data_IF_505681887951
#
_entry.id   IF_505681887951
#
_cell.length_a   1.000
_cell.length_b   1.000
_cell.length_c   1.000
_cell.angle_alpha   90.00
_cell.angle_beta   90.00
_cell.angle_gamma   90.00
#
_symmetry.space_group_name_H-M   'P 1'
#
loop_
_entity.id
_entity.type
_entity.pdbx_description
1 polymer ?
#
# COMPACT_ATOMS: atom_id res chain seq x y z
N UNK A 1 -9.83 -5.36 -25.90
CA UNK A 1 -11.08 -4.54 -25.47
C UNK A 1 -10.97 -5.16 -23.97
N UNK A 2 -11.01 -4.14 -22.76
CA UNK A 2 -11.03 -4.98 -22.16
C UNK A 2 -11.45 -6.04 -21.07
N UNK A 3 -11.06 -7.07 -20.64
CA UNK A 3 -12.04 -8.30 -20.30
C UNK A 3 -13.28 -7.91 -19.50
N UNK A 4 -12.66 -7.17 -18.19
CA UNK A 4 -13.50 -6.63 -17.57
C UNK A 4 -12.81 -5.10 -17.20
N UNK A 5 -14.52 -4.21 -16.57
CA UNK A 5 -13.85 -3.15 -16.26
C UNK A 5 -14.60 -2.86 -14.39
N UNK A 6 -14.12 -2.73 -13.44
CA UNK A 6 -14.75 -2.81 -12.36
C UNK A 6 -14.73 -0.74 -12.55
N UNK A 7 -16.01 -0.25 -12.22
CA UNK A 7 -16.47 1.55 -12.29
C UNK A 7 -16.53 1.71 -13.93
N UNK A 8 -16.72 3.22 -13.52
CA UNK A 8 -17.16 3.54 -14.81
C UNK A 8 -16.18 4.79 -15.11
N UNK A 9 -15.58 4.95 -16.08
CA UNK A 9 -14.60 6.01 -16.49
C UNK A 9 -15.05 7.33 -16.19
N UNK A 10 -14.14 8.31 -15.76
CA UNK A 10 -14.35 9.84 -15.72
C UNK A 10 -16.05 10.17 -14.52
N UNK A 11 -17.04 8.61 -13.94
CA UNK A 11 -18.21 8.76 -13.09
C UNK A 11 -17.80 8.87 -12.01
N UNK A 12 -16.91 9.38 -10.74
CA UNK A 12 -16.55 9.24 -9.62
C UNK A 12 -17.82 9.37 -8.88
N UNK A 13 -17.56 8.59 -7.52
CA UNK A 13 -18.40 8.52 -6.69
C UNK A 13 -18.54 9.58 -5.45
N UNK A 14 -19.49 9.99 -5.29
CA UNK A 14 -19.57 10.86 -3.72
C UNK A 14 -18.76 10.46 -2.54
N UNK A 15 -17.59 11.17 -2.06
CA UNK A 15 -16.92 10.23 -0.88
C UNK A 15 -17.85 9.72 0.00
N UNK A 16 -18.92 10.97 0.03
CA UNK A 16 -19.75 10.53 1.61
C UNK A 16 -20.65 9.27 1.29
N UNK A 17 -20.88 8.65 0.24
CA UNK A 17 -21.93 7.40 0.03
C UNK A 17 -21.31 6.25 0.31
N UNK A 18 -20.04 6.50 0.30
CA UNK A 18 -19.39 5.00 0.38
C UNK A 18 -19.12 3.82 -0.56
N UNK A 19 -19.58 4.52 -2.09
CA UNK A 19 -20.19 3.36 -3.02
C UNK A 19 -18.43 3.38 -3.86
N UNK A 20 -17.88 2.69 -4.63
CA UNK A 20 -16.81 2.58 -5.37
C UNK A 20 -17.03 3.10 -7.08
N UNK A 21 -16.04 4.35 -7.51
CA UNK A 21 -14.23 4.82 -7.24
C UNK A 21 -14.94 6.20 -7.12
N UNK A 22 -14.15 6.86 -6.47
CA UNK A 22 -13.53 8.31 -5.99
C UNK A 22 -12.20 8.49 -6.11
N UNK A 23 -11.25 8.63 -7.52
CA UNK A 23 -9.98 8.56 -7.64
C UNK A 23 -8.92 7.22 -7.19
N UNK A 24 -9.56 5.55 -7.16
CA UNK A 24 -8.61 4.52 -6.64
C UNK A 24 -6.92 4.62 -7.29
N UNK A 25 -6.15 4.19 -6.16
CA UNK A 25 -4.85 4.25 -6.50
C UNK A 25 -4.05 3.08 -6.13
N UNK A 26 -4.50 1.79 -5.79
CA UNK A 26 -3.85 0.45 -5.79
C UNK A 26 -4.86 -0.34 -5.56
N UNK A 27 -4.43 -1.78 -5.76
CA UNK A 27 -5.26 -3.07 -6.25
C UNK A 27 -4.62 -3.91 -5.93
N UNK A 28 -5.10 -5.29 -5.27
CA UNK A 28 -4.26 -6.46 -4.49
C UNK A 28 -5.23 -7.71 -4.85
N UNK A 29 -4.97 -8.60 -4.82
CA UNK A 29 -5.66 -10.02 -5.08
C UNK A 29 -5.64 -10.96 -3.65
N UNK A 30 -6.19 -11.14 -3.21
CA UNK A 30 -5.80 -12.11 -1.73
C UNK A 30 -6.09 -13.29 -2.68
N UNK A 31 -5.25 -13.97 -1.41
CA UNK A 31 -4.72 -15.87 -2.43
C UNK A 31 -5.96 -16.46 -2.55
N UNK A 32 -7.37 -16.46 -1.63
CA UNK A 32 -8.82 -16.52 -2.07
C UNK A 32 -9.34 -16.12 -3.09
N UNK A 33 -8.23 -15.04 -4.14
CA UNK A 33 -9.06 -14.38 -5.57
C UNK A 33 -9.65 -13.40 -5.27
N UNK A 34 -10.15 -12.67 -3.81
CA UNK A 34 -11.03 -11.63 -3.84
C UNK A 34 -10.12 -9.91 -4.51
N UNK A 35 -10.77 -9.28 -4.52
CA UNK A 35 -10.49 -8.15 -5.02
C UNK A 35 -10.14 -7.14 -4.01
N UNK A 36 -8.96 -6.29 -3.98
CA UNK A 36 -9.09 -5.52 -2.97
C UNK A 36 -8.73 -3.96 -3.48
N UNK A 37 -9.45 -2.88 -3.52
CA UNK A 37 -8.82 -1.49 -3.98
C UNK A 37 -8.76 -0.30 -3.16
N UNK A 38 -7.61 -0.03 -3.00
CA UNK A 38 -7.73 1.17 -2.07
C UNK A 38 -8.34 2.64 -2.72
N UNK A 39 -8.95 2.83 -2.39
CA UNK A 39 -10.10 4.21 -3.13
C UNK A 39 -9.56 5.79 -2.39
N UNK A 40 -8.16 5.99 -2.59
CA UNK A 40 -7.77 6.54 -1.50
C UNK A 40 -7.79 8.34 -1.44
N UNK A 41 -7.68 8.89 -2.93
CA UNK A 41 -7.58 10.18 -3.14
C UNK A 41 -8.75 10.71 -3.54
N UNK A 42 -9.87 10.50 -3.10
CA UNK A 42 -11.25 11.01 -2.68
C UNK A 42 -12.28 10.24 -2.57
N UNK A 43 -11.97 8.73 -2.22
CA UNK A 43 -12.91 7.99 -1.41
C UNK A 43 -12.70 7.75 -0.37
N UNK A 44 -11.45 8.11 0.43
CA UNK A 44 -10.93 7.17 1.61
C UNK A 44 -11.70 6.30 2.22
N UNK A 45 -11.55 4.98 1.54
CA UNK A 45 -11.94 4.17 1.80
C UNK A 45 -11.45 3.01 0.83
N UNK A 46 -11.33 1.43 1.48
CA UNK A 46 -11.42 0.24 1.02
C UNK A 46 -12.63 -0.65 -0.01
N UNK A 47 -12.38 -0.89 -0.82
CA UNK A 47 -13.56 -1.62 -1.42
C UNK A 47 -12.80 -2.98 -1.72
N UNK A 48 -13.43 -4.17 -1.13
CA UNK A 48 -13.43 -5.78 -1.35
C UNK A 48 -14.55 -6.30 -2.50
N UNK A 49 -14.04 -6.83 -3.42
CA UNK A 49 -14.85 -7.40 -4.20
C UNK A 49 -14.92 -8.81 -4.70
N UNK A 50 -15.61 -9.57 -5.39
CA UNK A 50 -15.65 -11.03 -5.70
C UNK A 50 -14.34 -11.07 -7.05
N UNK A 51 -13.81 -12.32 -7.30
CA UNK A 51 -12.97 -12.56 -8.09
C UNK A 51 -14.00 -12.20 -9.12
N UNK A 52 -14.97 -12.34 -9.65
CA UNK A 52 -16.00 -11.95 -10.27
C UNK A 52 -16.50 -10.85 -9.90
N UNK A 53 -15.45 -9.67 -9.43
CA UNK A 53 -15.99 -7.93 -9.42
C UNK A 53 -16.87 -7.77 -8.79
N UNK A 54 -17.97 -8.52 -7.94
CA UNK A 54 -18.92 -7.67 -7.32
C UNK A 54 -18.61 -7.41 -5.95
N UNK A 55 -19.06 -6.50 -5.60
CA UNK A 55 -18.81 -5.29 -4.97
C UNK A 55 -19.30 -6.62 -2.99
N UNK A 56 -18.56 -7.05 -2.17
CA UNK A 56 -18.77 -7.66 -1.30
C UNK A 56 -18.83 -6.59 0.00
N UNK A 57 -17.65 -5.94 0.13
CA UNK A 57 -17.91 -4.82 1.19
C UNK A 57 -17.30 -3.91 1.10
N UNK A 58 -17.17 -2.66 1.73
CA UNK A 58 -16.58 -1.23 1.77
C UNK A 58 -16.36 -0.35 3.03
N UNK A 59 -15.15 -0.45 3.52
CA UNK A 59 -14.88 0.15 5.02
C UNK A 59 -13.63 1.18 4.82
N UNK A 60 -13.82 1.92 5.64
CA UNK A 60 -13.14 3.61 5.97
C UNK A 60 -13.94 4.24 6.05
N UNK A 61 -13.25 5.50 6.21
CA UNK A 61 -13.93 7.13 6.25
C UNK A 61 -12.56 7.78 6.38
N UNK A 62 -12.66 9.35 5.93
CA UNK A 62 -11.52 10.38 5.77
C UNK A 62 -11.56 10.67 7.56
N UNK A 63 -10.24 10.52 7.86
CA UNK A 63 -9.72 10.54 9.30
C UNK A 63 -8.47 10.45 9.99
N UNK A 64 -7.94 10.14 11.45
CA UNK A 64 -6.89 9.99 11.54
C UNK A 64 -6.98 8.75 12.72
N UNK A 65 -8.13 8.01 12.84
CA UNK A 65 -8.18 7.49 13.82
C UNK A 65 -8.29 6.00 13.50
N UNK A 66 -8.14 4.66 14.04
CA UNK A 66 -7.94 3.75 13.64
C UNK A 66 -9.08 3.02 12.77
N UNK A 67 -8.95 2.45 11.60
CA UNK A 67 -10.09 2.64 10.51
C UNK A 67 -10.16 3.68 9.84
N UNK A 68 -9.60 4.88 9.85
CA UNK A 68 -9.98 6.30 9.34
C UNK A 68 -8.80 5.90 8.37
N UNK A 69 -8.85 6.85 7.19
CA UNK A 69 -7.59 7.22 6.04
C UNK A 69 -7.23 8.82 6.08
N UNK A 70 -6.20 9.57 5.87
CA UNK A 70 -6.29 10.29 5.33
C UNK A 70 -5.98 10.00 3.86
N UNK A 71 -5.50 9.51 3.38
CA UNK A 71 -4.69 8.99 2.10
C UNK A 71 -4.45 7.96 1.91
N UNK A 72 -5.09 6.61 1.56
CA UNK A 72 -5.27 5.05 1.07
C UNK A 72 -4.02 5.26 0.10
N UNK A 73 -3.12 5.30 -0.15
CA UNK A 73 -2.20 4.89 -1.24
C UNK A 73 -1.80 4.04 -1.82
N UNK A 74 -1.40 3.06 -0.81
CA UNK A 74 -1.57 0.80 -1.89
C UNK A 74 -2.49 0.19 -0.49
N UNK A 75 -2.61 -1.19 -1.01
CA UNK A 75 -2.59 -2.10 -0.27
C UNK A 75 -2.03 -3.30 -1.08
N UNK A 76 -1.94 -3.90 0.07
CA UNK A 76 -1.70 -5.83 -0.21
C UNK A 76 -2.35 -6.66 0.60
N UNK A 77 -2.70 -8.12 0.21
CA UNK A 77 -3.41 -8.93 1.14
C UNK A 77 -1.74 -10.22 1.46
N UNK A 78 -1.73 -10.67 2.68
CA UNK A 78 -0.77 -11.45 2.90
C UNK A 78 -1.52 -13.20 2.44
N UNK A 79 -0.65 -13.88 3.34
CA UNK A 79 -1.21 -15.39 2.90
C UNK A 79 -2.28 -15.55 4.00
N UNK A 80 -2.13 -15.04 5.42
CA UNK A 80 -3.00 -15.09 6.77
C UNK A 80 -4.52 -14.19 5.98
N UNK A 81 -4.80 -13.94 5.05
CA UNK A 81 -5.72 -13.09 4.37
C UNK A 81 -5.79 -11.36 5.12
N UNK A 82 -4.77 -11.06 5.85
CA UNK A 82 -5.10 -9.34 6.09
C UNK A 82 -4.70 -8.69 5.33
N UNK A 83 -5.26 -7.81 5.33
CA UNK A 83 -5.35 -6.74 4.13
C UNK A 83 -4.05 -5.57 4.97
N UNK A 84 -3.07 -5.17 4.47
CA UNK A 84 -1.90 -4.33 4.50
C UNK A 84 -2.02 -2.91 3.58
N UNK A 85 -2.21 -1.63 4.34
CA UNK A 85 -2.66 -0.28 3.71
C UNK A 85 -2.20 0.44 4.21
N UNK A 86 -1.57 1.00 3.12
CA UNK A 86 0.00 2.52 3.15
C UNK A 86 -1.38 3.33 3.15
N UNK A 87 -1.47 4.54 4.51
CA UNK A 87 -2.24 5.50 4.87
C UNK A 87 -0.84 6.76 4.98
N UNK A 88 -0.91 7.17 3.52
CA UNK A 88 0.27 7.98 3.49
C UNK A 88 0.15 9.36 4.22
N UNK A 89 -0.97 10.12 4.12
CA UNK A 89 -0.87 11.34 4.73
C UNK A 89 -1.08 11.63 6.56
N UNK A 90 -1.27 9.63 6.90
CA UNK A 90 -0.91 9.78 8.12
C UNK A 90 0.41 9.00 8.94
N UNK A 91 1.24 8.90 7.88
CA UNK A 91 2.60 7.83 7.71
C UNK A 91 2.61 6.94 8.72
N UNK A 92 1.60 6.16 8.31
CA UNK A 92 1.19 4.29 8.82
C UNK A 92 1.04 3.93 8.14
N UNK A 93 1.19 2.41 8.43
CA UNK A 93 0.23 1.36 8.05
C UNK A 93 -0.71 0.56 8.87
N UNK A 94 -1.55 0.26 8.30
CA UNK A 94 -2.40 0.12 8.92
C UNK A 94 -3.17 -1.78 8.82
N UNK A 95 -3.74 -2.70 9.16
CA UNK A 95 -3.91 -3.93 9.31
C UNK A 95 -5.18 -4.49 9.54
N UNK A 96 -5.44 -5.26 8.25
CA UNK A 96 -7.26 -5.21 8.57
C UNK A 96 -7.26 -7.29 8.24
N UNK A 97 -8.78 -7.56 8.91
CA UNK A 97 -8.77 -8.69 8.45
C UNK A 97 -10.09 -8.82 7.33
N UNK A 98 -10.11 -9.53 6.58
CA UNK A 98 -11.00 -10.01 5.24
C UNK A 98 -12.16 -9.12 5.37
N UNK A 99 -13.11 -9.07 6.47
CA UNK A 99 -14.21 -8.69 6.81
C UNK A 99 -13.81 -7.02 7.16
N UNK A 100 -12.96 -6.63 7.15
CA UNK A 100 -12.62 -4.79 7.40
C UNK A 100 -12.39 -4.60 8.68
N UNK A 101 -12.50 -5.67 9.38
CA UNK A 101 -12.02 -5.20 11.25
C UNK A 101 -10.75 -4.69 11.30
N UNK A 102 -10.33 -3.74 11.68
CA UNK A 102 -8.85 -3.39 12.28
C UNK A 102 -8.75 -4.47 12.99
N UNK A 103 -7.49 -4.29 13.26
CA UNK A 103 -6.19 -5.49 13.83
C UNK A 103 -4.95 -4.58 14.58
N UNK A 104 -4.19 -3.75 13.42
CA UNK A 104 -3.23 -2.91 14.16
C UNK A 104 -2.73 -2.08 13.13
N UNK A 105 -2.00 -0.95 13.73
CA UNK A 105 -0.82 0.14 13.15
C UNK A 105 0.27 0.02 13.38
N UNK A 106 1.50 0.13 11.96
CA UNK A 106 2.18 0.69 12.17
C UNK A 106 2.75 1.85 11.86
N UNK A 107 3.43 2.68 12.82
CA UNK A 107 3.52 3.89 13.31
C UNK A 107 5.34 4.05 12.40
N UNK A 108 5.86 5.40 12.46
CA UNK A 108 7.32 5.98 12.54
C UNK A 108 7.44 5.59 11.13
N UNK A 109 6.94 5.71 9.92
CA UNK A 109 6.92 5.85 8.64
C UNK A 109 6.72 7.10 8.25
N UNK A 110 7.24 7.56 6.93
CA UNK A 110 7.64 8.54 6.26
C UNK A 110 6.54 8.21 4.91
N UNK A 111 5.26 9.02 4.92
CA UNK A 111 4.52 9.07 3.77
C UNK A 111 4.69 7.40 2.30
N UNK A 112 4.12 6.60 3.39
CA UNK A 112 4.44 5.36 2.34
C UNK A 112 3.59 5.50 1.32
N UNK A 113 4.37 4.69 0.39
CA UNK A 113 4.05 4.86 -0.92
C UNK A 113 3.64 3.63 -1.41
N UNK A 114 4.42 2.56 -1.34
CA UNK A 114 3.59 1.12 -1.86
C UNK A 114 4.55 0.02 -0.97
N UNK A 115 3.66 -1.13 -1.28
CA UNK A 115 3.95 -2.11 -0.22
C UNK A 115 3.85 -3.31 -1.33
N UNK A 116 5.13 -4.66 -0.73
CA UNK A 116 5.14 -5.69 -1.20
C UNK A 116 5.29 -6.48 -0.21
N UNK A 117 4.89 -7.79 -0.34
CA UNK A 117 5.23 -8.89 0.40
C UNK A 117 5.89 -9.65 -0.41
N UNK A 118 6.89 -10.31 0.28
CA UNK A 118 7.63 -11.44 0.06
C UNK A 118 8.14 -12.58 1.22
N UNK A 119 7.89 -13.66 0.75
CA UNK A 119 7.75 -14.53 2.03
C UNK A 119 7.39 -14.33 3.45
N UNK A 120 7.87 -14.11 4.26
CA UNK A 120 7.69 -13.24 5.11
C UNK A 120 7.68 -12.08 5.61
N UNK A 121 7.88 -10.88 4.91
CA UNK A 121 9.05 -9.96 4.65
C UNK A 121 7.26 -8.99 3.93
N UNK A 122 7.32 -7.75 4.60
CA UNK A 122 6.89 -6.71 4.14
C UNK A 122 7.73 -5.60 3.58
N UNK A 123 7.71 -5.22 2.46
CA UNK A 123 8.88 -4.18 1.77
C UNK A 123 8.01 -3.25 1.96
N UNK A 124 8.19 -1.71 2.57
CA UNK A 124 7.20 -0.45 2.24
C UNK A 124 8.60 0.24 1.64
N UNK A 125 7.81 1.23 0.80
CA UNK A 125 8.77 2.07 0.57
C UNK A 125 7.99 3.30 0.71
N UNK A 126 9.05 4.59 1.39
CA UNK A 126 8.87 5.43 2.29
C UNK A 126 9.24 6.74 1.40
N UNK A 127 8.26 7.50 1.46
CA UNK A 127 8.25 9.17 0.22
C UNK A 127 8.86 10.35 1.05
N UNK A 128 9.14 11.48 0.96
CA UNK A 128 9.67 12.55 1.61
C UNK A 128 10.84 12.42 2.11
N UNK A 129 11.21 13.43 3.02
CA UNK A 129 12.47 13.92 3.61
C UNK A 129 13.25 13.23 4.33
N UNK A 130 12.45 11.88 5.14
CA UNK A 130 12.91 10.81 5.84
C UNK A 130 12.58 9.27 5.14
N UNK A 131 12.23 9.81 4.14
CA UNK A 131 12.20 8.44 2.67
C UNK A 131 12.90 7.63 2.90
N UNK A 132 12.51 6.35 2.01
CA UNK A 132 13.28 4.88 1.89
C UNK A 132 12.65 3.78 2.25
N UNK A 133 13.37 2.54 1.95
CA UNK A 133 12.47 1.59 2.48
C UNK A 133 12.77 1.32 3.96
N UNK A 134 11.49 0.70 4.35
CA UNK A 134 11.29 -0.61 5.92
C UNK A 134 10.97 -1.65 4.89
N UNK A 135 11.56 -2.88 5.71
CA UNK A 135 11.56 -4.13 5.59
C UNK A 135 10.82 -4.75 7.39
N UNK A 136 9.88 -5.31 7.29
CA UNK A 136 9.10 -5.41 8.37
C UNK A 136 8.69 -6.89 7.95
N UNK A 137 8.63 -8.04 9.88
CA UNK A 137 7.97 -9.12 9.59
C UNK A 137 6.45 -9.25 9.16
N UNK A 138 5.54 -10.06 8.62
CA UNK A 138 4.72 -10.05 8.90
C UNK A 138 4.02 -9.50 10.46
N UNK A 139 4.97 -9.48 11.43
CA UNK A 139 3.96 -9.05 12.90
C UNK A 139 4.22 -8.10 13.37
N UNK A 140 4.80 -7.21 12.49
CA UNK A 140 5.31 -5.83 12.79
C UNK A 140 6.55 -5.31 13.62
N UNK A 141 7.76 -6.55 13.34
CA UNK A 141 8.83 -6.42 13.70
C UNK A 141 9.62 -5.12 12.71
N UNK A 142 10.82 -4.73 12.67
CA UNK A 142 11.77 -4.17 12.05
C UNK A 142 12.66 -4.97 11.81
N UNK A 143 12.61 -5.33 11.00
CA UNK A 143 14.45 -6.29 9.82
C UNK A 143 15.28 -5.34 9.58
N UNK A 144 14.87 -4.35 8.70
CA UNK A 144 15.73 -3.41 8.05
C UNK A 144 15.13 -1.84 7.74
N UNK A 145 15.90 -0.81 7.87
CA UNK A 145 15.97 0.70 7.41
C UNK A 145 16.69 1.50 6.66
N UNK A 146 16.67 1.88 5.20
CA UNK A 146 17.45 2.21 4.48
C UNK A 146 16.67 3.98 4.56
N UNK A 147 16.76 4.79 5.48
CA UNK A 147 16.26 5.58 5.38
C UNK A 147 17.48 7.25 4.55
N UNK A 148 16.90 7.92 4.48
CA UNK A 148 17.76 9.24 3.25
C UNK A 148 18.29 9.39 5.20
N UNK A 149 17.85 9.52 6.06
CA UNK A 149 18.34 10.26 7.69
C UNK A 149 19.74 9.63 8.09
N UNK A 150 19.44 8.29 7.67
CA UNK A 150 20.03 7.45 8.92
C UNK A 150 21.61 6.42 8.19
N UNK A 151 21.55 6.30 7.30
CA UNK A 151 22.79 6.03 6.64
C UNK A 151 22.70 5.71 4.41
N UNK A 152 22.73 7.20 4.28
CA UNK A 152 23.34 7.73 2.56
C UNK A 152 23.73 6.17 2.43
N UNK A 153 24.30 5.14 2.77
CA UNK A 153 25.97 4.67 1.98
C UNK A 153 24.87 3.20 1.51
N UNK A 154 23.78 2.85 1.72
CA UNK A 154 23.03 1.87 0.40
C UNK A 154 22.67 2.14 -0.89
N UNK A 155 22.83 3.70 -1.23
CA UNK A 155 21.97 3.72 -2.63
C UNK A 155 21.14 4.96 -1.85
N UNK A 156 21.19 6.46 -1.66
CA UNK A 156 20.13 7.12 -1.48
C UNK A 156 18.92 7.14 -2.44
N UNK A 157 17.64 6.52 -1.90
CA UNK A 157 16.79 6.34 -2.59
C UNK A 157 16.25 7.72 -2.36
N UNK A 158 15.89 8.07 -3.54
CA UNK A 158 15.19 9.99 -3.71
C UNK A 158 14.00 9.90 -3.97
N UNK A 159 12.83 10.28 -3.72
CA UNK A 159 11.08 10.26 -3.90
C UNK A 159 10.95 9.13 -4.45
N UNK A 160 11.24 7.45 -3.42
CA UNK A 160 10.95 6.32 -3.58
C UNK A 160 9.26 6.11 -4.01
N UNK A 161 8.61 5.60 -5.15
CA UNK A 161 7.13 5.35 -5.06
C UNK A 161 6.16 4.21 -5.29
N UNK A 162 7.54 3.14 -5.85
CA UNK A 162 6.83 1.63 -5.89
C UNK A 162 7.92 1.06 -5.73
N UNK A 163 7.81 -0.60 -5.45
CA UNK A 163 8.59 -1.10 -4.99
C UNK A 163 8.34 -2.89 -5.29
N UNK A 164 9.07 -3.64 -5.86
CA UNK A 164 8.43 -5.27 -5.90
C UNK A 164 10.35 -6.29 -5.35
N UNK A 165 9.90 -7.00 -5.21
CA UNK A 165 10.67 -7.87 -4.69
C UNK A 165 11.17 -9.36 -5.66
N UNK A 166 12.02 -9.51 -6.33
CA UNK A 166 12.21 -11.11 -7.08
C UNK A 166 12.14 -12.21 -6.52
N UNK A 167 11.88 -13.27 -6.49
CA UNK A 167 12.00 -14.56 -6.12
C UNK A 167 13.36 -14.58 -5.66
N UNK A 168 14.57 -14.07 -5.82
CA UNK A 168 16.09 -14.53 -5.39
C UNK A 168 15.57 -13.41 -3.78
N UNK A 169 14.78 -12.36 -3.98
CA UNK A 169 14.58 -11.62 -2.83
C UNK A 169 15.27 -10.28 -3.05
N UNK A 170 15.74 -10.04 -4.40
CA UNK A 170 16.45 -8.42 -5.21
C UNK A 170 15.31 -7.38 -5.16
N UNK A 171 15.24 -6.47 -4.36
CA UNK A 171 14.47 -5.24 -4.53
C UNK A 171 14.50 -4.28 -5.49
N UNK A 172 13.64 -4.06 -5.91
CA UNK A 172 13.48 -3.10 -7.02
C UNK A 172 12.60 -1.89 -6.39
N UNK A 173 13.13 -0.32 -7.07
CA UNK A 173 12.19 0.54 -6.32
C UNK A 173 12.13 1.65 -7.45
N UNK A 174 11.38 2.18 -7.55
CA UNK A 174 10.99 3.46 -8.68
C UNK A 174 11.21 4.53 -8.06
N UNK A 175 11.91 5.07 -8.42
CA UNK A 175 11.97 6.48 -7.98
C UNK A 175 11.89 7.37 -8.71
N UNK A 176 10.88 8.61 -8.22
CA UNK A 176 10.51 9.32 -9.73
C UNK A 176 10.93 10.75 -9.02
N UNK A 177 10.58 11.95 -9.66
CA UNK A 177 11.20 13.61 -9.11
C UNK A 177 12.63 13.38 -9.53
N UNK A 178 13.01 13.76 -8.45
CA UNK A 178 14.59 14.11 -8.27
C UNK A 178 15.80 12.57 -8.83
N UNK A 179 15.01 11.63 -8.55
CA UNK A 179 15.65 9.92 -8.90
C UNK A 179 15.50 9.56 -10.38
N UNK A 180 14.15 9.79 -11.16
CA UNK A 180 14.10 9.52 -12.15
C UNK A 180 14.92 8.38 -12.99
N UNK A 181 15.37 7.01 -12.10
CA UNK A 181 15.81 6.18 -12.27
C UNK A 181 14.50 4.63 -11.09
N UNK A 182 15.34 3.59 -11.83
CA UNK A 182 14.60 1.96 -11.07
C UNK A 182 16.36 1.35 -10.82
N UNK A 183 15.88 1.48 -9.42
CA UNK A 183 17.24 0.79 -8.73
C UNK A 183 17.09 -0.61 -8.40
N UNK A 184 18.06 -1.40 -8.16
CA UNK A 184 18.19 -2.67 -8.06
C UNK A 184 18.84 -3.21 -6.60
N UNK A 185 18.50 -3.53 -5.40
CA UNK A 185 19.31 -3.88 -4.70
C UNK A 185 19.20 -5.47 -4.35
N UNK A 186 20.80 -6.00 -4.41
CA UNK A 186 20.97 -7.54 -4.41
C UNK A 186 21.29 -7.80 -2.54
N UNK A 187 20.94 -8.45 -2.20
CA UNK A 187 21.59 -8.78 -1.11
C UNK A 187 22.97 -9.76 -0.78
N UNK A 188 24.42 -8.84 -0.04
CA UNK A 188 25.31 -9.59 -0.11
C UNK A 188 26.08 -10.01 0.34
#
# INVERSE_FOLDING_TARGET
EALRTLGEKLAPSPSFQGLPFNMPSGLAISPSGELYVSDGYGGHRVHKFSADGELLLSWGKQGTGPGEFALLHNIWVDQRERVIICDRENNRIQLFNSDGGFLEEWTDLSSPGDVWIHEDHIYCIEQGPRGGVSIWTLDGDIVSRWKIDEDPGKGSITDGHGITVDLEGSIYVTEIGTGERVSKFVRV
#
